data_IF_495196826654
#
_entry.id   IF_495196826654
#
_cell.length_a   1.000
_cell.length_b   1.000
_cell.length_c   1.000
_cell.angle_alpha   90.00
_cell.angle_beta   90.00
_cell.angle_gamma   90.00
#
_symmetry.space_group_name_H-M   'P 1'
#
loop_
_entity.id
_entity.type
_entity.pdbx_description
1 polymer ?
#
# COMPACT_ATOMS: atom_id res chain seq x y z
N UNK A 1 32.39 16.84 22.81
CA UNK A 1 32.01 15.32 22.31
C UNK A 1 32.58 14.56 21.11
N UNK A 2 33.41 13.75 21.37
CA UNK A 2 34.22 12.99 20.57
C UNK A 2 33.35 12.31 19.37
N UNK A 3 34.19 12.65 18.04
CA UNK A 3 33.44 11.93 17.12
C UNK A 3 32.78 10.43 17.31
N UNK A 4 33.83 9.88 17.62
CA UNK A 4 33.24 8.46 18.33
C UNK A 4 32.31 7.90 19.03
N UNK A 5 31.99 8.71 19.68
CA UNK A 5 30.74 8.75 20.74
C UNK A 5 29.36 9.11 19.81
N UNK A 6 29.48 10.21 19.09
CA UNK A 6 28.26 10.69 17.88
C UNK A 6 27.76 9.50 16.96
N UNK A 7 28.78 8.89 16.39
CA UNK A 7 28.82 7.38 15.80
C UNK A 7 27.84 6.62 16.69
N UNK A 8 28.29 6.24 17.52
CA UNK A 8 27.70 5.16 18.88
C UNK A 8 26.28 5.53 19.08
N UNK A 9 26.07 7.04 19.38
CA UNK A 9 24.03 7.24 18.84
C UNK A 9 23.68 7.08 18.08
N UNK A 10 24.38 7.18 16.60
CA UNK A 10 23.89 7.06 15.45
C UNK A 10 23.33 5.70 15.16
N UNK A 11 23.75 4.85 16.02
CA UNK A 11 24.26 3.47 15.31
C UNK A 11 22.55 2.89 16.44
N UNK A 12 22.77 3.18 17.52
CA UNK A 12 21.72 2.70 18.70
C UNK A 12 20.28 3.17 17.94
N UNK A 13 20.37 4.60 17.70
CA UNK A 13 19.11 5.05 17.64
C UNK A 13 18.77 4.49 16.00
N UNK A 14 19.61 4.17 15.01
CA UNK A 14 18.85 3.36 14.07
C UNK A 14 18.51 1.97 13.95
N UNK A 15 19.09 1.40 15.18
CA UNK A 15 18.89 -0.07 15.70
C UNK A 15 17.73 0.09 16.50
N UNK A 16 17.40 0.78 17.11
CA UNK A 16 16.30 1.28 17.98
C UNK A 16 15.48 1.25 17.33
N UNK A 17 15.35 1.79 16.09
CA UNK A 17 14.49 2.74 14.95
C UNK A 17 13.61 1.65 14.33
N UNK A 18 15.06 0.72 13.59
CA UNK A 18 13.65 -0.76 13.25
C UNK A 18 13.41 -1.81 13.89
N UNK A 19 13.69 -1.75 15.15
CA UNK A 19 12.90 -2.87 15.70
C UNK A 19 11.65 -2.25 16.53
N UNK A 20 11.52 -0.74 17.00
CA UNK A 20 9.94 -0.28 16.66
C UNK A 20 9.29 -0.03 15.70
N UNK A 21 9.88 -0.04 14.46
CA UNK A 21 8.88 -0.24 12.86
C UNK A 21 8.51 -1.50 12.96
N UNK A 22 9.26 -3.04 12.99
CA UNK A 22 9.06 -4.02 13.36
C UNK A 22 7.73 -4.35 13.70
N UNK A 23 7.78 -4.23 15.19
CA UNK A 23 6.58 -4.22 15.81
C UNK A 23 4.89 -3.25 15.96
N UNK A 24 5.71 -1.78 14.97
CA UNK A 24 4.39 -1.12 14.61
C UNK A 24 4.26 -1.84 13.49
N UNK A 25 4.73 -2.50 13.08
CA UNK A 25 4.42 -3.09 11.07
C UNK A 25 3.45 -4.61 11.37
N UNK A 26 3.46 -4.84 12.53
CA UNK A 26 2.92 -6.01 13.33
C UNK A 26 1.71 -5.99 13.98
N UNK A 27 1.41 -4.64 14.62
CA UNK A 27 0.82 -3.87 15.38
C UNK A 27 -0.26 -3.28 13.78
N UNK A 28 0.18 -2.17 13.22
CA UNK A 28 -0.62 -2.25 11.63
C UNK A 28 -1.35 -3.58 11.14
N UNK A 29 -0.70 -4.63 10.58
CA UNK A 29 -1.14 -5.82 10.31
C UNK A 29 -2.16 -6.11 10.72
N UNK A 30 -2.14 -6.55 12.24
CA UNK A 30 -3.40 -7.26 12.55
C UNK A 30 -4.46 -5.88 12.49
N UNK A 31 -4.16 -4.51 12.58
CA UNK A 31 -5.40 -3.92 13.22
C UNK A 31 -5.87 -4.16 11.51
N UNK A 32 -5.31 -3.85 10.69
CA UNK A 32 -6.04 -3.67 9.24
C UNK A 32 -6.37 -5.10 8.49
N UNK A 33 -6.70 -6.26 9.57
CA UNK A 33 -7.52 -7.48 9.51
C UNK A 33 -6.75 -7.91 8.31
N UNK A 34 -5.62 -7.60 7.24
CA UNK A 34 -5.02 -7.92 6.11
C UNK A 34 -5.59 -7.21 4.83
N UNK A 35 -5.98 -6.13 4.90
CA UNK A 35 -6.28 -5.23 3.61
C UNK A 35 -5.76 -4.73 3.34
N UNK A 36 -3.96 -4.15 4.13
CA UNK A 36 -2.84 -3.95 3.60
C UNK A 36 -2.05 -4.83 4.59
N UNK A 37 -0.84 -5.16 4.05
CA UNK A 37 -0.07 -5.87 4.23
C UNK A 37 1.34 -5.68 3.86
N UNK A 38 1.94 -5.10 5.19
CA UNK A 38 3.30 -4.40 5.44
C UNK A 38 4.55 -5.63 5.84
N UNK A 39 5.66 -5.98 4.72
CA UNK A 39 6.24 -6.97 4.99
C UNK A 39 8.03 -6.16 4.52
N UNK A 40 8.75 -6.94 5.77
CA UNK A 40 10.05 -6.63 6.15
C UNK A 40 10.82 -7.77 4.87
N UNK A 41 10.46 -7.93 4.38
CA UNK A 41 11.10 -8.68 3.19
C UNK A 41 11.96 -7.89 2.25
N UNK A 42 13.37 -8.23 2.54
CA UNK A 42 14.65 -7.42 1.32
C UNK A 42 14.32 -8.12 0.01
N UNK A 43 14.32 -7.51 -0.88
CA UNK A 43 14.10 -7.27 -2.33
C UNK A 43 15.24 -7.20 -2.97
N UNK A 44 15.30 -8.13 -4.05
CA UNK A 44 16.79 -8.20 -4.66
C UNK A 44 16.32 -7.65 -5.79
N UNK A 45 16.95 -6.70 -6.49
CA UNK A 45 16.41 -5.82 -8.28
C UNK A 45 15.94 -4.56 -7.88
N UNK A 46 15.74 -4.01 -8.75
CA UNK A 46 14.69 -2.97 -9.22
C UNK A 46 13.38 -3.52 -9.68
N UNK A 47 13.11 -3.95 -9.86
CA UNK A 47 11.42 -5.07 -10.67
C UNK A 47 11.88 -5.97 -10.45
N UNK A 48 10.59 -6.79 -10.17
CA UNK A 48 10.45 -8.27 -10.71
C UNK A 48 9.16 -8.18 -11.62
N UNK A 49 9.31 -9.29 -12.42
CA UNK A 49 8.19 -9.98 -13.37
C UNK A 49 7.55 -10.87 -12.90
N UNK A 50 6.05 -11.25 -13.00
CA UNK A 50 5.71 -12.77 -12.56
C UNK A 50 4.43 -12.95 -13.95
N UNK A 51 5.44 -13.83 -14.80
CA UNK A 51 4.32 -14.21 -15.46
C UNK A 51 3.02 -15.09 -15.09
N UNK A 52 1.77 -14.98 -15.53
CA UNK A 52 0.39 -15.75 -15.42
C UNK A 52 -0.46 -15.37 -17.02
N UNK A 53 -1.10 -16.65 -16.77
CA UNK A 53 -2.09 -17.14 -17.59
C UNK A 53 -3.62 -16.47 -17.60
N UNK A 54 -3.84 -16.24 -18.46
CA UNK A 54 -5.58 -15.70 -18.22
C UNK A 54 -5.99 -16.52 -18.38
N UNK A 55 -7.76 -16.13 -18.22
CA UNK A 55 -8.72 -17.02 -18.14
C UNK A 55 -9.50 -17.56 -19.48
N UNK A 56 -9.24 -18.87 -19.68
CA UNK A 56 -9.54 -19.28 -20.98
C UNK A 56 -11.49 -19.47 -21.06
N UNK A 57 -11.53 -18.53 -19.81
CA UNK A 57 -13.77 -18.72 -19.76
C UNK A 57 -13.57 -18.18 -21.23
N UNK A 58 -13.38 -17.87 -22.07
CA UNK A 58 -13.40 -17.66 -22.93
C UNK A 58 -13.34 -18.77 -24.51
N UNK A 59 -12.77 -19.67 -24.20
CA UNK A 59 -13.17 -20.89 -25.21
C UNK A 59 -13.85 -22.06 -25.09
N UNK A 60 -14.86 -21.79 -23.79
CA UNK A 60 -15.93 -22.10 -23.34
C UNK A 60 -17.36 -22.30 -24.31
N UNK A 61 -17.58 -22.87 -24.95
CA UNK A 61 -18.86 -22.84 -25.75
C UNK A 61 -20.13 -24.29 -25.46
N UNK A 62 -20.99 -23.61 -26.24
CA UNK A 62 -22.44 -24.81 -25.86
C UNK A 62 -22.09 -25.51 -27.49
N UNK A 63 -22.37 -26.83 -27.35
CA UNK A 63 -22.54 -27.72 -28.54
C UNK A 63 -23.86 -28.35 -28.88
N UNK A 64 -24.46 -27.97 -29.91
CA UNK A 64 -25.60 -29.52 -30.29
C UNK A 64 -25.19 -30.08 -30.47
N UNK A 65 -25.78 -31.12 -29.62
CA UNK A 65 -25.16 -32.76 -29.99
C UNK A 65 -26.06 -33.28 -31.15
N UNK A 66 -27.22 -32.44 -31.93
CA UNK A 66 -27.68 -33.20 -33.21
C UNK A 66 -26.97 -32.66 -34.23
N UNK A 67 -25.82 -31.51 -34.73
CA UNK A 67 -25.79 -30.72 -35.11
C UNK A 67 -24.37 -31.47 -36.03
N UNK A 68 -23.81 -31.81 -37.21
CA UNK A 68 -22.57 -31.93 -37.48
C UNK A 68 -21.26 -31.35 -36.70
N UNK A 69 -20.81 -31.78 -36.10
CA UNK A 69 -19.19 -31.59 -35.72
C UNK A 69 -18.20 -30.73 -36.85
N UNK A 70 -18.57 -29.20 -37.04
CA UNK A 70 -17.34 -28.84 -38.00
C UNK A 70 -16.42 -27.95 -37.40
N UNK A 71 -14.81 -28.18 -37.84
CA UNK A 71 -13.79 -27.57 -37.77
C UNK A 71 -14.13 -26.33 -36.65
N UNK A 72 -13.13 -26.63 -35.76
CA UNK A 72 -13.02 -25.61 -34.36
C UNK A 72 -12.17 -24.72 -34.68
N UNK A 73 -12.50 -23.35 -34.65
CA UNK A 73 -11.61 -22.56 -34.46
C UNK A 73 -10.52 -22.41 -32.85
N UNK A 74 -8.86 -22.53 -33.04
CA UNK A 74 -8.32 -23.06 -32.02
C UNK A 74 -8.31 -21.42 -30.89
N UNK A 75 -8.71 -21.49 -29.61
CA UNK A 75 -8.65 -20.22 -29.44
C UNK A 75 -7.10 -20.33 -28.57
N UNK A 76 -6.01 -19.12 -28.49
CA UNK A 76 -5.13 -18.94 -28.30
C UNK A 76 -4.60 -18.29 -26.70
N UNK A 77 -4.17 -19.48 -25.52
CA UNK A 77 -3.70 -18.96 -24.71
C UNK A 77 -3.25 -17.68 -24.11
N UNK A 78 -3.32 -16.54 -23.86
CA UNK A 78 -3.04 -15.37 -24.11
C UNK A 78 -2.44 -15.27 -22.13
N UNK A 79 -1.14 -14.40 -21.92
CA UNK A 79 -0.43 -14.19 -21.01
C UNK A 79 -0.45 -13.00 -20.56
N UNK A 80 -0.44 -12.71 -19.30
CA UNK A 80 -0.18 -11.16 -18.46
C UNK A 80 1.06 -11.35 -17.59
N UNK A 81 1.28 -10.19 -17.31
CA UNK A 81 2.54 -10.13 -16.41
C UNK A 81 2.26 -9.21 -15.27
N UNK A 82 2.65 -9.07 -14.03
CA UNK A 82 3.06 -8.71 -13.30
C UNK A 82 4.10 -7.98 -12.67
N UNK A 83 4.45 -6.11 -12.63
CA UNK A 83 5.51 -5.75 -12.54
C UNK A 83 5.57 -5.00 -11.62
N UNK A 84 6.69 -5.46 -10.83
CA UNK A 84 6.41 -5.12 -9.01
C UNK A 84 7.65 -3.87 -9.37
N UNK A 85 7.63 -2.86 -8.88
CA UNK A 85 8.83 -1.69 -9.21
C UNK A 85 9.40 -1.11 -7.94
N UNK A 86 10.37 -0.97 -7.24
CA UNK A 86 11.48 -0.93 -6.15
C UNK A 86 11.04 0.51 -5.86
N UNK A 87 10.27 1.18 -4.91
CA UNK A 87 10.50 2.90 -4.97
C UNK A 87 11.81 3.11 -3.84
N UNK A 88 12.76 3.95 -4.19
CA UNK A 88 13.43 4.45 -2.98
C UNK A 88 13.27 5.59 -2.10
N UNK A 89 13.14 5.42 -0.99
CA UNK A 89 12.12 6.27 0.10
C UNK A 89 14.08 6.88 0.79
N UNK A 90 14.02 8.04 1.77
CA UNK A 90 15.27 8.44 2.39
C UNK A 90 14.78 9.29 3.34
N UNK A 91 15.32 9.76 4.60
CA UNK A 91 15.53 11.03 5.03
C UNK A 91 16.42 11.71 4.61
N UNK A 92 16.38 13.05 5.18
CA UNK A 92 16.99 14.20 4.55
C UNK A 92 18.04 14.40 6.10
N UNK A 93 19.40 14.70 5.92
CA UNK A 93 19.98 15.04 6.91
C UNK A 93 19.24 15.43 8.14
N UNK A 94 19.25 14.84 9.85
CA UNK A 94 18.96 15.34 10.51
C UNK A 94 19.81 15.97 11.73
N UNK A 95 20.00 17.51 12.03
CA UNK A 95 21.09 17.75 13.09
C UNK A 95 20.57 18.19 14.31
N UNK A 96 20.87 18.25 15.33
CA UNK A 96 21.25 18.40 16.57
C UNK A 96 21.41 19.99 16.98
N UNK A 97 20.43 20.62 17.54
CA UNK A 97 20.70 21.90 18.37
C UNK A 97 21.56 21.97 19.36
N UNK A 98 22.59 22.73 19.81
CA UNK A 98 23.45 22.70 20.98
C UNK A 98 22.69 22.18 22.26
N UNK A 99 21.17 22.90 22.28
CA UNK A 99 20.24 22.64 23.47
C UNK A 99 20.03 21.46 23.54
N UNK A 100 19.40 21.12 22.34
CA UNK A 100 18.89 19.25 21.86
C UNK A 100 20.35 18.37 22.24
N UNK A 101 21.28 18.72 21.70
CA UNK A 101 22.42 17.95 22.42
C UNK A 101 22.59 17.52 23.97
N UNK A 102 22.77 18.59 24.92
CA UNK A 102 22.52 18.87 25.94
C UNK A 102 21.80 17.58 26.56
N UNK A 103 20.13 18.00 26.43
CA UNK A 103 19.40 17.01 26.51
C UNK A 103 19.49 15.16 26.14
N UNK A 104 20.35 14.83 25.68
CA UNK A 104 20.76 13.79 24.55
C UNK A 104 22.16 13.26 25.63
N UNK A 105 22.46 14.26 26.29
CA UNK A 105 23.91 14.14 27.20
C UNK A 105 23.16 13.66 28.59
N UNK A 106 22.10 14.57 28.96
CA UNK A 106 22.08 14.11 30.30
C UNK A 106 20.97 12.90 30.35
N UNK A 107 20.25 12.28 29.74
CA UNK A 107 19.38 11.18 29.51
C UNK A 107 19.42 10.72 27.91
N UNK A 108 20.45 10.16 27.66
CA UNK A 108 21.03 9.23 26.49
C UNK A 108 19.86 8.11 25.70
N UNK A 109 19.63 7.27 26.59
CA UNK A 109 18.71 6.40 26.58
C UNK A 109 17.30 6.44 26.37
N UNK A 110 17.05 7.68 26.85
CA UNK A 110 14.91 8.15 26.51
C UNK A 110 15.04 9.27 25.41
N UNK A 111 16.39 9.87 25.40
CA UNK A 111 16.02 10.82 24.08
C UNK A 111 16.18 9.71 22.65
N UNK A 112 17.48 8.76 23.14
CA UNK A 112 17.07 7.59 21.42
C UNK A 112 15.79 7.37 21.37
N UNK A 113 15.30 6.62 22.37
CA UNK A 113 13.88 6.29 22.42
C UNK A 113 12.69 7.23 21.57
N UNK A 114 12.73 8.63 21.84
CA UNK A 114 11.91 9.43 21.44
C UNK A 114 12.12 9.48 19.65
N UNK A 115 13.56 9.91 19.92
CA UNK A 115 13.98 10.08 18.47
C UNK A 115 13.69 8.54 17.27
N UNK A 116 13.86 8.36 18.03
CA UNK A 116 13.40 6.40 17.18
C UNK A 116 12.21 6.01 17.08
N UNK A 117 11.44 6.66 18.33
CA UNK A 117 9.63 6.63 17.58
C UNK A 117 9.65 7.23 16.52
N UNK A 118 9.74 9.00 16.27
CA UNK A 118 9.30 9.59 15.52
C UNK A 118 9.89 9.15 14.09
N UNK A 119 11.20 8.51 13.76
CA UNK A 119 11.64 7.93 12.70
C UNK A 119 10.75 6.45 12.46
N UNK A 120 10.45 5.78 13.33
CA UNK A 120 9.78 5.36 13.12
C UNK A 120 8.36 5.02 12.88
N UNK A 121 7.60 6.27 13.09
CA UNK A 121 6.57 6.68 12.88
C UNK A 121 5.95 7.24 11.42
N UNK A 122 7.05 8.02 10.93
CA UNK A 122 7.72 8.57 9.62
C UNK A 122 7.83 7.71 8.75
N UNK A 123 8.35 6.37 9.00
CA UNK A 123 8.54 5.46 7.80
C UNK A 123 7.53 4.90 7.50
N UNK A 124 6.37 4.42 8.91
CA UNK A 124 5.36 3.99 8.53
C UNK A 124 4.51 4.49 7.58
N UNK A 125 4.27 6.25 8.21
CA UNK A 125 3.71 6.96 7.59
C UNK A 125 3.84 6.93 5.68
N UNK A 126 5.44 7.03 5.18
CA UNK A 126 6.38 6.93 4.04
C UNK A 126 5.17 5.80 3.30
N UNK A 127 5.66 4.54 3.87
CA UNK A 127 5.72 3.22 3.67
C UNK A 127 3.87 3.34 2.73
N UNK A 128 2.69 3.08 3.97
CA UNK A 128 1.70 3.89 3.89
C UNK A 128 1.71 4.72 2.37
N UNK A 129 1.61 5.89 2.78
CA UNK A 129 1.21 6.31 1.91
C UNK A 129 1.72 5.93 -0.02
N UNK A 130 3.34 5.54 0.10
CA UNK A 130 3.39 5.11 -1.09
C UNK A 130 2.91 3.89 -1.72
N UNK A 131 2.41 2.82 -0.48
CA UNK A 131 1.34 1.76 -0.61
C UNK A 131 0.08 2.27 -1.59
N UNK A 132 -0.28 3.51 -0.69
CA UNK A 132 -2.00 3.72 -1.29
C UNK A 132 -1.88 4.04 -2.94
N UNK A 133 -0.57 5.23 -2.80
CA UNK A 133 -0.53 5.95 -4.12
C UNK A 133 -0.43 5.12 -5.29
N UNK A 134 0.68 4.11 -5.33
CA UNK A 134 0.65 2.64 -5.98
C UNK A 134 -0.70 2.18 -6.40
N UNK A 135 -1.72 1.90 -5.21
CA UNK A 135 -2.86 1.38 -5.70
C UNK A 135 -3.95 1.75 -6.37
N UNK A 136 -3.79 3.37 -6.18
CA UNK A 136 -5.03 4.36 -7.01
C UNK A 136 -3.94 5.19 -8.45
N UNK A 137 -3.11 4.36 -8.43
CA UNK A 137 -2.37 4.94 -9.53
C UNK A 137 -2.47 3.86 -10.83
N UNK A 138 -2.40 2.14 -10.03
CA UNK A 138 -3.26 1.31 -10.46
C UNK A 138 -4.31 1.42 -11.05
N UNK A 139 -5.34 1.37 -10.14
CA UNK A 139 -6.71 1.50 -10.39
C UNK A 139 -7.29 2.52 -11.62
N UNK A 140 -6.80 3.70 -11.54
CA UNK A 140 -6.75 5.13 -12.21
C UNK A 140 -6.32 4.52 -13.55
N UNK A 141 -5.13 3.88 -13.80
CA UNK A 141 -5.09 3.22 -15.37
C UNK A 141 -5.82 2.53 -16.16
N UNK A 142 -6.88 2.20 -15.44
CA UNK A 142 -7.94 1.29 -16.21
C UNK A 142 -9.51 2.02 -15.66
N UNK A 143 -9.46 2.47 -16.54
CA UNK A 143 -10.88 3.49 -16.90
C UNK A 143 -12.31 3.03 -16.49
N UNK A 144 -12.15 1.96 -17.05
CA UNK A 144 -13.53 0.93 -16.58
C UNK A 144 -13.65 1.12 -14.79
N UNK A 145 -12.62 0.99 -13.94
CA UNK A 145 -13.06 0.64 -12.65
C UNK A 145 -13.03 2.28 -11.85
N UNK A 146 -12.72 3.31 -12.98
CA UNK A 146 -12.83 4.55 -11.96
C UNK A 146 -14.43 5.06 -12.18
N UNK A 147 -14.76 5.40 -10.28
CA UNK A 147 -16.03 5.83 -10.76
C UNK A 147 -15.64 7.61 -10.21
N UNK A 148 -15.71 8.36 -11.05
CA UNK A 148 -15.15 9.71 -11.42
C UNK A 148 -16.75 10.61 -11.17
N UNK A 149 -16.43 11.08 -9.48
CA UNK A 149 -18.00 12.07 -9.21
C UNK A 149 -17.28 13.30 -8.59
N UNK A 150 -16.43 13.55 -9.36
CA UNK A 150 -16.03 14.82 -8.39
C UNK A 150 -16.51 16.11 -9.97
N UNK A 151 -17.06 16.40 -10.61
CA UNK A 151 -18.09 16.80 -11.19
C UNK A 151 -19.93 17.35 -10.65
N UNK A 152 -19.91 16.44 -9.75
CA UNK A 152 -21.07 16.31 -9.42
C UNK A 152 -21.32 16.42 -7.66
N UNK A 153 -22.23 15.80 -7.00
CA UNK A 153 -22.49 16.16 -5.81
C UNK A 153 -21.13 15.45 -4.55
N UNK A 154 -19.98 15.21 -5.29
CA UNK A 154 -18.86 14.23 -4.49
C UNK A 154 -18.66 13.16 -4.06
N UNK A 155 -18.64 12.70 -2.68
CA UNK A 155 -18.34 11.52 -2.43
C UNK A 155 -20.00 11.40 -1.45
N UNK A 156 -20.48 10.19 -1.82
CA UNK A 156 -21.95 9.86 -0.86
C UNK A 156 -21.82 8.61 -0.84
N UNK A 157 -23.03 8.08 -0.15
CA UNK A 157 -22.59 6.35 0.03
C UNK A 157 -23.04 5.70 -1.47
N UNK A 158 -24.18 6.23 -1.99
CA UNK A 158 -24.53 6.14 -3.49
C UNK A 158 -23.27 5.69 -4.32
N UNK A 159 -22.49 6.75 -4.20
CA UNK A 159 -20.94 7.22 -5.28
C UNK A 159 -19.94 5.81 -4.52
N UNK A 160 -19.77 5.67 -3.61
CA UNK A 160 -19.31 4.46 -3.15
C UNK A 160 -19.58 2.93 -3.35
N UNK A 161 -21.00 2.64 -3.55
CA UNK A 161 -21.77 1.88 -4.15
C UNK A 161 -21.44 1.18 -5.58
N UNK A 162 -21.36 2.73 -6.25
CA UNK A 162 -21.67 2.74 -7.87
C UNK A 162 -20.13 2.34 -8.06
N UNK A 163 -18.38 2.84 -6.94
CA UNK A 163 -17.59 2.65 -7.48
C UNK A 163 -17.24 0.62 -7.37
N UNK A 164 -18.49 0.05 -6.32
CA UNK A 164 -17.74 -1.30 -6.11
C UNK A 164 -18.31 -1.95 -7.16
N UNK A 165 -19.53 -0.92 -7.77
CA UNK A 165 -19.94 -2.23 -8.70
C UNK A 165 -19.30 -2.08 -10.30
N UNK A 166 -18.33 -1.04 -9.87
CA UNK A 166 -17.24 -1.36 -11.24
C UNK A 166 -16.54 -2.32 -11.13
N UNK A 167 -16.71 -3.47 -10.20
CA UNK A 167 -15.97 -4.35 -9.73
C UNK A 167 -16.41 -5.73 -10.55
N UNK A 168 -17.77 -5.68 -11.11
CA UNK A 168 -18.94 -6.51 -11.17
C UNK A 168 -18.90 -7.59 -10.29
N UNK A 169 -18.64 -8.62 -10.69
CA UNK A 169 -18.78 -10.10 -9.80
C UNK A 169 -17.53 -10.33 -8.83
N UNK A 170 -16.69 -9.40 -8.67
CA UNK A 170 -15.45 -9.64 -7.96
C UNK A 170 -15.75 -8.36 -6.71
N UNK A 171 -17.10 -7.80 -6.69
CA UNK A 171 -17.22 -6.74 -6.09
C UNK A 171 -17.24 -7.52 -4.32
N UNK A 172 -17.97 -8.73 -4.14
CA UNK A 172 -17.80 -9.41 -3.19
C UNK A 172 -16.40 -9.21 -2.15
N UNK A 173 -15.23 -9.65 -3.37
CA UNK A 173 -13.63 -9.08 -3.01
C UNK A 173 -13.08 -8.28 -2.40
N UNK A 174 -13.78 -7.63 -2.25
CA UNK A 174 -13.34 -5.65 -1.43
C UNK A 174 -13.17 -6.14 -0.24
N UNK A 175 -12.58 -5.39 0.43
CA UNK A 175 -12.33 -6.07 2.22
C UNK A 175 -12.70 -4.92 2.47
N UNK A 176 -12.13 -3.80 2.34
CA UNK A 176 -11.99 -2.81 2.58
C UNK A 176 -11.97 -1.19 1.91
N UNK A 177 -12.37 0.22 2.14
CA UNK A 177 -12.12 1.10 1.18
C UNK A 177 -11.43 1.98 1.82
N UNK A 178 -10.15 2.35 1.43
CA UNK A 178 -9.17 3.07 1.92
C UNK A 178 -9.73 5.00 1.43
N UNK A 179 -9.98 5.64 2.57
CA UNK A 179 -10.27 6.83 2.38
C UNK A 179 -9.59 7.87 3.25
N UNK A 180 -9.42 9.09 2.50
CA UNK A 180 -9.33 10.11 3.45
C UNK A 180 -10.02 10.31 4.72
N UNK A 181 -9.79 11.04 5.46
CA UNK A 181 -10.71 11.38 6.92
C UNK A 181 -11.65 12.19 6.60
N UNK A 182 -11.67 13.49 5.78
CA UNK A 182 -12.68 14.46 4.80
C UNK A 182 -13.50 13.49 4.18
N UNK A 183 -12.99 12.85 3.66
CA UNK A 183 -14.18 12.05 2.97
C UNK A 183 -14.84 10.90 3.90
N UNK A 184 -14.39 10.25 5.14
CA UNK A 184 -15.03 9.89 6.39
C UNK A 184 -16.18 10.72 6.89
N UNK A 185 -15.63 11.54 7.05
CA UNK A 185 -16.60 12.76 7.82
C UNK A 185 -17.65 13.00 7.05
N UNK A 186 -17.61 13.19 5.61
CA UNK A 186 -18.52 13.47 4.49
C UNK A 186 -19.65 12.67 4.33
N UNK A 187 -19.07 11.60 4.28
CA UNK A 187 -19.85 9.86 4.07
C UNK A 187 -21.05 10.53 5.17
N UNK A 188 -20.11 10.27 6.72
CA UNK A 188 -21.00 10.35 8.33
C UNK A 188 -22.50 11.60 7.88
N UNK A 189 -21.54 12.62 7.46
CA UNK A 189 -22.91 13.75 7.43
C UNK A 189 -24.27 13.86 6.68
N UNK A 190 -23.69 12.96 5.30
CA UNK A 190 -24.83 12.65 4.43
C UNK A 190 -25.18 11.29 4.80
N UNK A 191 -25.03 10.50 5.57
CA UNK A 191 -26.14 9.39 6.08
C UNK A 191 -26.56 10.27 7.47
N UNK A 192 -26.75 11.41 7.61
CA UNK A 192 -27.61 11.75 8.90
C UNK A 192 -28.71 12.35 8.27
#
# INVERSE_FOLDING_TARGET
MALANMQVYDTEIYTTTIELLGQKLEAFNAASGGAIVLNTNAWRGNYTKEAFFQSISGAQRRVDRNAAIGAQAATQLSQGEFVGVKVAGGFGPVTFEPGQLSYLMENPAAAIMVIAEGFSDALLADQLNTAVGCGVAAVENIAALVNDVSASAGLSQQALNKGHYKFGDMSGMLVCDVMHSSGSESLKDKAL
#
